data_IF_168459163758
#
_entry.id   IF_168459163758
#
_cell.length_a   1.000
_cell.length_b   1.000
_cell.length_c   1.000
_cell.angle_alpha   90.00
_cell.angle_beta   90.00
_cell.angle_gamma   90.00
#
_symmetry.space_group_name_H-M   'P 1'
#
loop_
_entity.id
_entity.type
_entity.pdbx_description
1 polymer ?
#
# COMPACT_ATOMS: atom_id res chain seq x y z
N UNK A 1 35.34 -49.39 6.60
CA UNK A 1 35.57 -48.98 5.61
C UNK A 1 34.18 -48.40 5.12
N UNK A 2 33.35 -48.77 5.50
CA UNK A 2 31.55 -48.61 4.96
C UNK A 2 31.24 -47.72 5.75
N UNK A 3 31.89 -47.67 7.26
CA UNK A 3 30.80 -46.75 8.12
C UNK A 3 31.63 -45.30 7.92
N UNK A 4 33.02 -45.25 7.22
CA UNK A 4 33.40 -43.76 7.02
C UNK A 4 33.35 -43.19 5.83
N UNK A 5 32.34 -43.85 4.66
CA UNK A 5 31.91 -43.56 3.46
C UNK A 5 30.22 -43.06 3.45
N UNK A 6 29.89 -43.68 4.76
CA UNK A 6 28.23 -42.74 5.24
C UNK A 6 28.32 -41.64 6.01
N UNK A 7 29.76 -41.26 7.01
CA UNK A 7 29.79 -40.07 7.66
C UNK A 7 30.36 -39.12 6.28
N UNK A 8 31.10 -39.03 5.51
CA UNK A 8 31.35 -38.91 4.33
C UNK A 8 30.47 -37.96 3.60
N UNK A 9 29.59 -38.63 3.19
CA UNK A 9 28.19 -38.66 2.70
C UNK A 9 27.32 -37.66 3.51
N UNK A 10 27.32 -37.74 4.81
CA UNK A 10 26.16 -37.10 5.91
C UNK A 10 26.70 -35.19 5.62
N UNK A 11 28.11 -35.37 5.83
CA UNK A 11 29.01 -33.93 5.70
C UNK A 11 28.95 -33.46 4.89
N UNK A 12 28.65 -34.15 3.48
CA UNK A 12 28.54 -33.31 2.18
C UNK A 12 27.37 -32.64 1.96
N UNK A 13 26.28 -33.50 2.87
CA UNK A 13 24.57 -32.99 2.29
C UNK A 13 24.41 -31.86 2.87
N UNK A 14 25.09 -31.66 4.08
CA UNK A 14 24.73 -30.42 5.17
C UNK A 14 24.82 -29.01 4.24
N UNK A 15 26.06 -29.49 3.29
CA UNK A 15 26.61 -27.86 2.88
C UNK A 15 25.76 -27.00 1.56
N UNK A 16 24.39 -27.32 1.41
CA UNK A 16 23.83 -26.67 -0.12
C UNK A 16 22.62 -25.75 0.81
N UNK A 17 22.14 -25.42 2.18
CA UNK A 17 21.19 -24.80 3.04
C UNK A 17 21.72 -23.61 2.29
N UNK A 18 21.32 -23.07 1.51
CA UNK A 18 21.34 -21.33 1.44
C UNK A 18 20.04 -20.89 2.33
N UNK A 19 20.65 -20.03 3.33
CA UNK A 19 19.63 -19.28 4.22
C UNK A 19 19.00 -18.25 3.40
N UNK A 20 17.24 -18.55 3.17
CA UNK A 20 16.47 -17.65 3.10
C UNK A 20 16.67 -16.53 3.82
N UNK A 21 16.31 -15.18 3.40
CA UNK A 21 16.28 -13.92 4.27
C UNK A 21 14.45 -13.59 4.38
N UNK A 22 14.35 -14.04 5.90
CA UNK A 22 12.61 -13.56 5.81
C UNK A 22 12.07 -13.03 6.80
N UNK A 23 11.65 -11.85 7.16
CA UNK A 23 11.10 -11.24 8.03
C UNK A 23 9.10 -11.08 7.90
N UNK A 24 8.17 -11.44 8.84
CA UNK A 24 7.42 -10.44 9.21
C UNK A 24 6.86 -9.57 9.66
N UNK A 25 5.95 -8.53 9.30
CA UNK A 25 6.06 -7.15 9.27
C UNK A 25 4.34 -6.87 10.02
N UNK A 26 3.90 -6.50 10.70
CA UNK A 26 2.92 -6.11 11.45
C UNK A 26 2.57 -4.66 11.42
N UNK A 27 1.43 -3.89 11.15
CA UNK A 27 1.16 -2.77 11.19
C UNK A 27 -0.57 -2.90 11.89
N UNK A 28 -1.16 -1.59 12.60
CA UNK A 28 -2.75 -1.58 12.84
C UNK A 28 -2.41 -0.23 12.59
N UNK A 29 -3.97 0.11 11.99
CA UNK A 29 -4.44 1.61 11.29
C UNK A 29 -5.61 1.33 12.67
N UNK A 30 -5.92 3.03 13.05
CA UNK A 30 -6.75 2.90 13.48
C UNK A 30 -7.89 3.38 12.23
N UNK A 31 -9.11 2.86 12.62
CA UNK A 31 -10.18 3.49 11.40
C UNK A 31 -10.93 4.35 12.52
N UNK A 32 -11.32 5.23 11.94
CA UNK A 32 -12.49 6.47 12.25
C UNK A 32 -13.19 6.33 11.91
N UNK A 33 -14.54 6.37 12.97
CA UNK A 33 -16.16 6.12 13.23
C UNK A 33 -16.41 6.45 12.39
N UNK A 34 -16.14 7.94 11.64
CA UNK A 34 -16.51 8.49 10.22
C UNK A 34 -16.38 8.32 8.91
N UNK A 35 -15.48 6.96 9.30
CA UNK A 35 -15.13 6.34 8.01
C UNK A 35 -16.24 5.27 6.97
N UNK A 36 -16.53 6.25 6.00
CA UNK A 36 -17.56 5.48 5.18
C UNK A 36 -16.76 4.33 4.20
N UNK A 37 -15.56 4.55 3.76
CA UNK A 37 -14.88 4.11 2.72
C UNK A 37 -13.26 3.47 3.27
N UNK A 38 -12.86 2.29 2.44
CA UNK A 38 -11.51 2.18 2.51
C UNK A 38 -10.94 1.82 1.27
N UNK A 39 -9.79 2.54 0.91
CA UNK A 39 -9.36 2.17 -0.36
C UNK A 39 -7.94 2.15 -0.31
N UNK A 40 -7.58 0.87 -1.30
CA UNK A 40 -6.29 0.34 -0.88
C UNK A 40 -5.68 0.75 -2.11
N UNK A 41 -4.23 1.65 -1.59
CA UNK A 41 -3.38 1.73 -3.06
C UNK A 41 -1.84 0.78 -2.86
N UNK A 42 -2.52 -0.37 -3.64
CA UNK A 42 -1.09 -1.66 -3.12
C UNK A 42 -0.40 -1.86 -4.58
N UNK A 43 0.93 -1.93 -4.14
CA UNK A 43 1.78 -2.46 -5.42
C UNK A 43 1.92 -3.66 -5.85
N UNK A 44 1.60 -3.60 -7.20
CA UNK A 44 1.05 -4.30 -7.76
C UNK A 44 1.97 -5.97 -8.51
N UNK A 45 3.11 -5.69 -7.65
CA UNK A 45 4.13 -6.91 -7.59
C UNK A 45 3.98 -7.51 -6.40
N UNK A 46 3.26 -7.23 -5.35
CA UNK A 46 3.11 -8.56 -4.41
C UNK A 46 1.73 -9.14 -4.46
N UNK A 47 1.92 -9.99 -3.61
CA UNK A 47 0.04 -11.22 -3.46
C UNK A 47 -0.22 -10.38 -2.28
N UNK A 48 -1.90 -10.40 -2.26
CA UNK A 48 -2.39 -9.64 -1.12
C UNK A 48 -3.57 -10.42 -1.19
N UNK A 49 -4.18 -10.62 0.57
CA UNK A 49 -5.52 -11.12 0.88
C UNK A 49 -6.02 -10.49 1.34
N UNK A 50 -7.17 -10.38 1.79
CA UNK A 50 -8.53 -8.83 1.82
C UNK A 50 -9.25 -10.10 2.58
N UNK A 51 -8.99 -10.08 4.40
CA UNK A 51 -10.28 -10.75 4.97
C UNK A 51 -10.78 -9.49 6.49
N UNK A 52 -12.10 -10.33 6.07
CA UNK A 52 -12.76 -9.38 7.28
C UNK A 52 -12.31 -9.88 8.82
N UNK A 53 -12.36 -9.04 9.82
CA UNK A 53 -12.03 -9.80 11.28
C UNK A 53 -13.41 -8.81 12.11
N UNK A 54 -12.83 -9.79 13.43
CA UNK A 54 -13.41 -8.78 14.40
C UNK A 54 -13.10 -7.64 15.52
N UNK A 55 -12.99 -6.38 14.42
CA UNK A 55 -12.26 -5.74 15.30
C UNK A 55 -12.43 -4.04 14.66
N UNK A 56 -12.27 -2.94 15.09
CA UNK A 56 -12.33 -1.62 14.85
C UNK A 56 -11.48 -0.99 13.97
N UNK A 57 -10.06 -2.09 13.70
CA UNK A 57 -8.93 -1.62 13.60
C UNK A 57 -8.43 -1.78 12.24
N UNK A 58 -7.89 -1.18 11.38
CA UNK A 58 -7.27 -2.46 10.16
C UNK A 58 -5.93 -3.12 10.57
N UNK A 59 -5.66 -4.14 9.99
CA UNK A 59 -4.32 -4.91 10.58
C UNK A 59 -3.11 -5.43 9.31
N UNK A 60 -2.33 -4.86 9.36
CA UNK A 60 -1.41 -5.85 8.00
C UNK A 60 -0.27 -6.54 8.49
N UNK A 61 -0.36 -7.58 7.73
CA UNK A 61 0.86 -8.91 8.11
C UNK A 61 1.27 -8.76 6.37
N UNK A 62 2.73 -8.46 6.69
CA UNK A 62 3.37 -8.77 5.09
C UNK A 62 4.53 -9.74 5.72
N UNK A 63 4.53 -10.81 4.86
CA UNK A 63 5.27 -11.65 4.98
C UNK A 63 6.48 -11.46 3.89
N UNK A 64 7.93 -11.01 4.36
CA UNK A 64 8.83 -10.73 3.25
C UNK A 64 9.40 -12.07 3.00
N UNK A 65 10.29 -12.24 1.94
CA UNK A 65 11.31 -12.97 1.48
C UNK A 65 12.37 -12.43 0.35
N UNK A 66 13.31 -12.67 1.12
CA UNK A 66 14.63 -12.07 -0.59
C UNK A 66 15.43 -13.09 -0.27
N UNK A 67 15.81 -13.18 -2.06
CA UNK A 67 16.66 -13.90 -2.35
C UNK A 67 17.84 -13.35 -2.75
N UNK A 68 19.03 -14.03 -2.65
CA UNK A 68 20.96 -13.28 -3.33
C UNK A 68 20.82 -11.82 -3.17
N UNK A 69 20.75 -11.72 -1.65
CA UNK A 69 21.10 -10.46 -0.85
C UNK A 69 22.12 -11.10 0.56
N UNK A 70 22.32 -9.75 1.08
CA UNK A 70 22.89 -9.98 2.08
C UNK A 70 22.22 -9.16 3.33
N UNK A 71 21.94 -9.84 4.74
CA UNK A 71 21.62 -9.74 5.75
C UNK A 71 21.41 -8.29 5.96
N UNK A 72 22.40 -7.35 5.74
CA UNK A 72 22.39 -5.65 5.94
C UNK A 72 22.01 -5.01 4.89
N UNK A 73 21.64 -5.66 4.33
CA UNK A 73 20.17 -5.28 2.89
C UNK A 73 19.27 -5.49 2.91
N UNK A 74 18.98 -6.32 3.56
CA UNK A 74 17.45 -7.15 3.87
C UNK A 74 17.15 -5.95 4.87
N UNK A 75 17.78 -5.68 6.14
CA UNK A 75 17.60 -4.87 7.33
C UNK A 75 17.31 -3.97 6.73
N UNK A 76 18.20 -3.11 6.01
CA UNK A 76 18.40 -1.43 5.50
C UNK A 76 16.35 -1.45 4.83
N UNK A 77 15.85 -2.24 4.07
CA UNK A 77 15.05 -2.60 3.30
C UNK A 77 13.84 -2.31 4.30
N UNK A 78 13.88 -3.58 4.99
CA UNK A 78 12.41 -3.53 5.93
C UNK A 78 12.74 -1.94 6.81
N UNK A 79 13.71 -1.40 7.37
CA UNK A 79 13.72 -0.85 8.35
C UNK A 79 13.40 0.73 7.78
N UNK A 80 13.74 0.62 6.26
CA UNK A 80 13.19 1.71 5.58
C UNK A 80 11.83 2.18 5.26
N UNK A 81 10.70 0.71 5.93
CA UNK A 81 9.39 0.95 5.67
C UNK A 81 9.34 0.31 4.30
N UNK A 82 9.94 0.05 3.35
CA UNK A 82 9.86 -0.42 2.07
C UNK A 82 8.45 -1.56 1.63
N UNK A 83 8.75 -1.94 2.89
CA UNK A 83 7.53 -3.16 2.75
C UNK A 83 5.73 -2.71 3.54
N UNK A 84 6.06 -1.68 4.20
CA UNK A 84 5.09 -1.02 4.75
C UNK A 84 4.10 -0.63 4.19
N UNK A 85 2.95 -0.13 4.99
CA UNK A 85 1.72 0.88 4.52
C UNK A 85 1.35 2.30 5.24
N UNK A 86 1.18 3.06 4.60
CA UNK A 86 0.61 4.35 4.99
C UNK A 86 -0.77 4.57 4.78
N UNK A 87 -1.08 5.29 6.43
CA UNK A 87 -2.52 5.31 5.54
C UNK A 87 -2.88 7.07 5.81
N UNK A 88 -3.79 7.42 5.06
CA UNK A 88 -4.05 8.59 4.76
C UNK A 88 -5.82 8.67 4.74
N UNK A 89 -6.11 9.62 5.98
CA UNK A 89 -7.43 9.75 6.43
C UNK A 89 -7.62 11.42 5.28
N UNK A 90 -8.93 10.75 4.80
CA UNK A 90 -9.92 12.22 4.02
C UNK A 90 -11.19 12.29 4.81
N UNK A 91 -12.13 12.96 4.36
CA UNK A 91 -13.41 13.46 5.10
C UNK A 91 -14.09 11.94 5.26
N UNK A 92 -14.29 11.51 4.54
CA UNK A 92 -15.52 9.74 5.04
C UNK A 92 -14.51 8.71 4.14
N UNK A 93 -13.09 9.07 4.19
CA UNK A 93 -12.47 8.20 3.57
C UNK A 93 -11.34 8.04 3.91
N UNK A 94 -10.35 6.44 4.11
CA UNK A 94 -9.29 5.80 4.69
C UNK A 94 -8.67 5.53 4.04
N UNK A 95 -7.37 6.19 2.92
CA UNK A 95 -6.81 5.63 1.93
C UNK A 95 -5.67 4.54 2.67
N UNK A 96 -5.23 3.37 2.50
CA UNK A 96 -4.19 2.47 2.97
C UNK A 96 -3.38 2.41 2.01
N UNK A 97 -2.17 2.88 1.59
CA UNK A 97 -1.37 2.66 0.64
C UNK A 97 0.44 2.13 0.95
N UNK A 98 0.21 1.27 0.06
CA UNK A 98 1.82 0.96 0.12
C UNK A 98 2.83 1.75 -0.07
N UNK A 99 4.05 1.50 1.00
CA UNK A 99 5.07 3.20 1.26
C UNK A 99 5.46 3.39 -0.05
N UNK A 100 5.67 2.02 -0.97
CA UNK A 100 7.25 2.24 -2.11
C UNK A 100 5.99 1.25 -3.11
N UNK A 101 5.16 2.18 -3.66
CA UNK A 101 4.58 1.78 -5.39
C UNK A 101 5.06 1.93 -6.43
N UNK A 102 6.40 1.98 -6.30
CA UNK A 102 7.69 2.03 -7.27
C UNK A 102 8.87 1.32 -7.35
N UNK A 103 8.83 0.08 -6.45
CA UNK A 103 10.18 -0.64 -5.87
C UNK A 103 11.10 -0.68 -7.20
N UNK A 104 12.25 -0.01 -6.76
CA UNK A 104 13.59 -0.13 -7.53
C UNK A 104 14.04 -1.50 -7.11
N UNK A 105 14.72 -2.04 -8.10
CA UNK A 105 15.17 -3.62 -8.34
C UNK A 105 16.56 -3.76 -7.29
N UNK A 106 16.63 -4.01 -6.10
CA UNK A 106 17.97 -4.79 -5.53
C UNK A 106 18.75 -5.14 -6.52
N UNK A 107 20.17 -4.49 -6.41
CA UNK A 107 20.96 -4.91 -6.63
C UNK A 107 22.59 -5.33 -5.70
N UNK A 108 22.86 -6.11 -5.43
CA UNK A 108 24.00 -6.41 -4.30
C UNK A 108 24.98 -7.44 -5.14
N UNK A 109 26.67 -6.81 -5.12
CA UNK A 109 27.37 -7.16 -5.32
C UNK A 109 27.59 -7.34 -7.04
N UNK A 110 26.53 -6.92 -8.15
CA UNK A 110 26.61 -7.54 -9.57
C UNK A 110 25.14 -8.33 -9.63
N UNK A 111 24.69 -8.86 -8.79
CA UNK A 111 23.73 -9.94 -8.62
C UNK A 111 22.13 -9.06 -8.64
N UNK A 112 21.49 -9.28 -9.20
CA UNK A 112 20.30 -8.96 -9.22
C UNK A 112 19.42 -9.60 -8.13
N UNK A 113 18.51 -8.92 -7.08
CA UNK A 113 18.69 -9.69 -6.00
C UNK A 113 16.31 -9.68 -6.16
N UNK A 114 15.65 -10.81 -5.60
CA UNK A 114 14.80 -10.92 -5.86
C UNK A 114 13.77 -11.28 -4.71
N UNK A 115 12.76 -10.59 -4.36
CA UNK A 115 11.59 -10.50 -3.88
C UNK A 115 10.42 -11.13 -3.48
N UNK A 116 10.13 -11.56 -2.22
CA UNK A 116 8.85 -12.51 -2.82
C UNK A 116 7.93 -11.66 -1.78
N UNK A 117 6.40 -10.94 -1.33
CA UNK A 117 5.52 -10.29 -0.68
C UNK A 117 4.29 -10.65 -0.35
N UNK A 118 4.07 -11.58 0.35
CA UNK A 118 3.34 -11.78 0.37
C UNK A 118 2.03 -11.22 1.60
N UNK A 119 0.82 -10.74 1.43
CA UNK A 119 0.28 -9.42 2.50
C UNK A 119 -0.78 -10.15 2.87
N UNK A 120 -1.50 -9.69 4.40
CA UNK A 120 -2.68 -10.22 4.64
C UNK A 120 -3.51 -8.80 5.38
N UNK A 121 -4.47 -8.51 4.94
CA UNK A 121 -5.20 -7.18 5.58
C UNK A 121 -5.97 -7.68 6.45
N UNK A 122 -6.44 -7.39 7.53
CA UNK A 122 -7.52 -7.55 7.74
C UNK A 122 -8.20 -6.34 7.82
N UNK A 123 -9.42 -6.61 7.73
CA UNK A 123 -10.33 -5.18 7.82
C UNK A 123 -11.81 -5.36 8.72
N UNK A 124 -12.24 -4.21 9.27
CA UNK A 124 -13.56 -4.34 9.99
C UNK A 124 -14.51 -5.27 9.48
N UNK A 125 -15.58 -5.67 10.27
CA UNK A 125 -16.23 -6.61 9.28
C UNK A 125 -17.59 -5.75 9.27
N UNK A 126 -17.42 -4.22 9.28
CA UNK A 126 -19.04 -4.04 9.20
C UNK A 126 -18.68 -3.23 7.69
N UNK A 127 -17.32 -3.75 6.95
CA UNK A 127 -17.21 -3.11 5.96
C UNK A 127 -17.27 -4.53 4.28
N UNK A 128 -18.37 -3.89 4.09
CA UNK A 128 -18.19 -4.84 2.45
C UNK A 128 -18.02 -4.26 1.56
N UNK A 129 -17.22 -5.15 0.53
CA UNK A 129 -16.35 -5.09 -0.63
C UNK A 129 -17.05 -3.98 -1.98
N UNK A 130 -16.96 -3.27 -1.83
CA UNK A 130 -17.58 -2.56 -2.81
C UNK A 130 -17.13 -2.14 -4.74
N UNK A 131 -15.86 -2.45 -4.33
CA UNK A 131 -14.86 -2.71 -5.68
C UNK A 131 -13.74 -3.47 -5.46
N UNK A 132 -12.90 -3.65 -6.49
CA UNK A 132 -11.77 -4.36 -6.05
C UNK A 132 -10.67 -4.42 -4.79
N UNK A 133 -10.49 -2.40 -4.72
CA UNK A 133 -9.94 -2.26 -3.57
C UNK A 133 -10.28 -1.46 -3.03
N UNK A 134 -11.83 -1.52 -2.89
CA UNK A 134 -12.85 -0.56 -2.57
C UNK A 134 -13.75 -1.42 -1.50
N UNK A 135 -14.01 -0.53 0.01
CA UNK A 135 -14.63 -1.18 0.75
C UNK A 135 -15.41 -0.39 1.30
N UNK A 136 -17.09 -0.59 1.46
CA UNK A 136 -17.80 0.72 2.16
C UNK A 136 -18.67 -0.01 3.34
N UNK A 137 -18.88 1.11 4.29
CA UNK A 137 -19.78 0.62 5.37
C UNK A 137 -20.51 0.96 5.11
N UNK A 138 -22.02 -0.02 4.59
CA UNK A 138 -23.20 0.11 4.54
C UNK A 138 -23.84 0.86 6.19
N UNK A 139 -24.59 2.34 5.29
CA UNK A 139 -25.11 3.44 6.02
C UNK A 139 -26.42 2.57 6.93
N UNK A 140 -26.66 2.59 8.09
CA UNK A 140 -27.47 2.06 8.79
C UNK A 140 -28.79 2.43 8.11
N UNK A 141 -29.70 1.40 7.16
CA UNK A 141 -31.08 2.23 7.39
C UNK A 141 -31.87 2.31 8.09
N UNK A 142 -32.06 3.98 8.10
CA UNK A 142 -32.82 4.41 9.52
C UNK A 142 -34.11 3.93 9.71
N UNK A 143 -34.51 3.35 10.83
CA UNK A 143 -35.57 2.50 11.06
C UNK A 143 -36.86 3.06 10.36
N UNK A 144 -37.06 1.88 9.76
CA UNK A 144 -38.28 2.21 9.03
C UNK A 144 -39.41 2.65 9.78
N UNK A 145 -39.44 3.56 9.13
CA UNK A 145 -40.72 4.73 10.11
C UNK A 145 -41.80 3.74 9.92
N UNK A 146 -42.37 3.45 10.60
CA UNK A 146 -43.93 3.04 11.04
C UNK A 146 -44.48 3.49 10.97
N UNK A 147 -45.18 3.69 9.42
CA UNK A 147 -46.34 4.06 8.49
C UNK A 147 -47.50 3.63 9.13
N UNK A 148 -47.66 4.42 11.02
CA UNK A 148 -48.64 4.21 11.46
C UNK A 148 -49.93 4.98 10.47
N UNK A 149 -51.17 4.55 10.01
CA UNK A 149 -52.25 5.01 9.63
C UNK A 149 -52.82 6.18 9.44
N UNK A 150 -52.32 6.81 8.50
CA UNK A 150 -52.23 8.33 8.55
C UNK A 150 -54.25 8.22 8.53
N UNK A 151 -55.03 9.27 9.50
CA UNK A 151 -56.36 9.08 9.31
C UNK A 151 -56.98 9.43 8.43
N UNK A 152 -57.78 9.87 7.50
CA UNK A 152 -58.20 10.34 6.60
C UNK A 152 -58.42 12.20 6.19
N UNK A 153 -57.19 12.48 5.41
CA UNK A 153 -57.44 13.85 5.34
C UNK A 153 -58.66 14.22 4.16
N UNK A 154 -59.38 15.13 4.47
CA UNK A 154 -60.57 15.48 3.97
C UNK A 154 -59.98 16.45 3.05
N UNK A 155 -59.88 15.67 1.45
CA UNK A 155 -59.75 17.13 0.43
C UNK A 155 -60.53 18.56 0.51
N UNK A 156 -60.08 19.29 1.24
CA UNK A 156 -60.95 20.99 0.43
C UNK A 156 -60.00 21.45 -0.79
N UNK A 157 -61.42 21.82 -1.28
CA UNK A 157 -60.76 22.08 -3.10
C UNK A 157 -60.12 23.48 -3.09
N UNK A 158 -59.41 23.68 -4.22
CA UNK A 158 -58.94 25.03 -4.86
C UNK A 158 -57.55 25.94 -3.76
N UNK A 159 -57.26 26.94 -4.53
CA UNK A 159 -56.46 26.94 -6.19
C UNK A 159 -55.68 28.03 -6.25
N UNK A 160 -54.67 28.14 -6.81
CA UNK A 160 -53.99 28.94 -6.91
C UNK A 160 -52.29 28.34 -7.46
N UNK A 161 -52.02 28.23 -8.83
CA UNK A 161 -51.52 28.69 -9.94
C UNK A 161 -50.29 30.06 -8.79
N UNK A 162 -48.80 30.04 -9.32
CA UNK A 162 -47.84 29.91 -10.52
C UNK A 162 -46.63 30.12 -9.79
N UNK A 163 -45.40 30.04 -10.97
CA UNK A 163 -44.69 31.16 -10.91
C UNK A 163 -43.49 30.39 -9.66
N UNK A 164 -42.82 29.33 -10.01
CA UNK A 164 -40.83 29.14 -9.37
C UNK A 164 -40.18 28.06 -10.46
N UNK A 165 -39.95 28.38 -11.87
CA UNK A 165 -39.59 27.36 -12.22
C UNK A 165 -38.96 28.14 -13.78
N UNK A 166 -38.49 29.26 -13.78
CA UNK A 166 -37.66 29.74 -14.69
C UNK A 166 -36.03 30.47 -14.45
N UNK A 167 -35.86 30.85 -13.18
CA UNK A 167 -34.45 30.91 -13.04
C UNK A 167 -33.40 29.94 -12.13
N UNK A 168 -33.71 28.38 -12.59
CA UNK A 168 -32.73 27.66 -12.21
C UNK A 168 -31.83 26.81 -13.22
N UNK A 169 -32.37 27.40 -14.56
CA UNK A 169 -31.69 26.59 -16.01
C UNK A 169 -30.79 27.61 -16.15
N UNK A 170 -30.21 28.88 -15.67
CA UNK A 170 -29.09 30.03 -16.28
C UNK A 170 -27.42 29.50 -15.18
N UNK A 171 -27.22 28.41 -14.90
CA UNK A 171 -26.43 28.43 -14.15
C UNK A 171 -25.05 26.94 -14.14
N UNK A 172 -25.18 26.29 -15.44
CA UNK A 172 -24.75 25.08 -16.00
C UNK A 172 -24.36 25.60 -17.55
N UNK A 173 -23.01 26.53 -17.45
CA UNK A 173 -22.56 26.63 -19.24
C UNK A 173 -21.20 27.29 -18.42
N UNK A 174 -19.97 26.58 -18.42
CA UNK A 174 -18.52 26.52 -18.65
C UNK A 174 -17.99 25.04 -18.63
N UNK A 175 -17.71 25.14 -20.01
CA UNK A 175 -17.14 23.44 -20.39
C UNK A 175 -15.52 23.52 -19.83
N UNK A 176 -14.61 22.44 -20.05
CA UNK A 176 -13.78 22.38 -19.56
C UNK A 176 -12.23 22.96 -20.00
N UNK A 177 -11.53 23.93 -19.62
CA UNK A 177 -10.12 24.11 -20.43
C UNK A 177 -9.44 23.16 -20.13
N UNK A 178 -8.55 22.61 -21.05
CA UNK A 178 -7.05 21.77 -21.08
C UNK A 178 -5.91 22.56 -20.10
N UNK A 179 -5.59 21.87 -18.98
CA UNK A 179 -4.18 22.45 -18.59
C UNK A 179 -2.93 21.12 -18.74
N UNK A 180 -2.42 22.07 -19.97
CA UNK A 180 -1.05 21.24 -20.27
C UNK A 180 -0.35 21.73 -19.21
N UNK A 181 -0.04 20.26 -18.19
CA UNK A 181 1.03 21.07 -17.55
C UNK A 181 2.53 20.91 -18.19
N UNK A 182 3.18 21.97 -17.96
CA UNK A 182 4.63 21.67 -18.67
C UNK A 182 5.54 21.48 -17.48
N UNK A 183 5.89 20.10 -17.71
CA UNK A 183 7.54 19.80 -16.65
C UNK A 183 8.44 20.45 -16.99
N UNK A 184 9.11 20.67 -15.86
CA UNK A 184 10.61 21.59 -15.85
C UNK A 184 11.67 20.78 -16.27
N UNK A 185 12.03 21.18 -17.92
CA UNK A 185 13.22 20.10 -18.01
C UNK A 185 14.31 20.36 -17.13
N UNK A 186 14.98 19.54 -16.04
CA UNK A 186 16.32 19.38 -15.08
C UNK A 186 17.35 19.15 -16.46
N UNK A 187 18.29 20.03 -16.70
CA UNK A 187 19.23 20.13 -17.03
C UNK A 187 20.53 18.73 -17.10
N UNK A 188 21.00 18.13 -17.62
CA UNK A 188 21.94 17.15 -17.73
C UNK A 188 22.55 16.95 -16.82
N UNK A 189 23.14 15.69 -16.06
CA UNK A 189 24.20 15.79 -15.10
C UNK A 189 25.47 15.63 -15.95
N UNK A 190 26.23 16.87 -15.63
CA UNK A 190 27.70 16.68 -16.60
C UNK A 190 28.31 15.93 -15.71
N UNK A 191 28.45 14.94 -16.66
CA UNK A 191 29.64 13.68 -16.71
C UNK A 191 31.12 13.93 -17.24
N UNK A 192 31.86 14.77 -16.65
CA UNK A 192 33.00 15.17 -16.99
C UNK A 192 34.08 15.49 -15.95
N UNK A 193 34.86 14.71 -15.32
CA UNK A 193 36.02 14.52 -15.22
C UNK A 193 36.50 13.64 -14.07
N UNK A 194 37.25 12.77 -14.84
CA UNK A 194 38.46 11.82 -14.75
C UNK A 194 39.57 12.34 -14.11
N UNK A 195 39.94 12.66 -13.09
CA UNK A 195 41.25 11.85 -13.14
C UNK A 195 41.75 12.06 -11.79
N UNK A 196 42.65 10.71 -11.62
CA UNK A 196 43.25 10.26 -10.44
C UNK A 196 44.63 11.00 -10.30
N UNK A 197 44.89 11.45 -9.13
CA UNK A 197 46.32 10.80 -8.55
C UNK A 197 46.50 9.82 -6.92
N UNK A 198 47.28 8.63 -7.72
CA UNK A 198 47.91 7.90 -6.44
C UNK A 198 48.70 8.28 -6.01
N UNK A 199 48.90 8.41 -4.45
CA UNK A 199 49.94 8.61 -3.66
C UNK A 199 50.49 7.54 -3.19
N UNK A 200 51.50 7.12 -3.18
CA UNK A 200 52.49 5.90 -2.83
C UNK A 200 52.66 6.76 -1.81
N UNK A 201 52.89 6.51 -1.02
CA UNK A 201 54.19 6.43 0.51
C UNK A 201 53.65 5.81 2.08
N UNK A 202 54.86 5.47 2.34
CA UNK A 202 55.76 5.00 2.34
C UNK A 202 56.04 3.76 3.67
N UNK A 203 56.69 2.90 3.67
CA UNK A 203 57.24 2.35 4.73
C UNK A 203 58.42 3.00 5.55
N UNK A 204 58.52 3.40 6.56
CA UNK A 204 59.46 3.25 7.54
C UNK A 204 59.78 2.00 8.91
N UNK A 205 60.15 1.40 8.71
CA UNK A 205 60.60 0.50 10.04
C UNK A 205 61.73 0.95 11.09
N UNK A 206 62.30 1.47 12.04
CA UNK A 206 63.06 1.52 13.49
C UNK A 206 62.18 2.78 13.89
N UNK A 207 62.51 2.29 15.43
CA UNK A 207 63.32 2.17 16.26
C UNK A 207 62.66 1.84 17.62
#
# INVERSE_FOLDING_TARGET
>A
MRTTLVLALVLLAGATARAQLKKTLHQTFEVPDSTAYLVFGLYAGDTYTIEPWAGNNIMTEAQVSVYSSTQPVFDHLVENGRYGFEAKEGRDTLSLSSTDLKRLAIRAAGMQAFEEVSVRIFIPDSFKKAGDYVYSRPKPEAPEVMVGKAPPVRKKLARESGEVSAELKENLQYAPDTVELEVPLYPPVDTARTDVPVEKKRKKQGQ
#
